data_IF_274836850601
#
_entry.id   IF_274836850601
#
_cell.length_a   1.000
_cell.length_b   1.000
_cell.length_c   1.000
_cell.angle_alpha   90.00
_cell.angle_beta   90.00
_cell.angle_gamma   90.00
#
_symmetry.space_group_name_H-M   'P 1'
#
loop_
_entity.id
_entity.type
_entity.pdbx_description
1 polymer ?
#
# COMPACT_ATOMS: atom_id res chain seq x y z
N UNK A 1 -11.82 -28.75 22.33
CA UNK A 1 -12.16 -27.24 22.00
C UNK A 1 -10.92 -26.65 21.16
N UNK A 2 -11.37 -26.61 20.12
CA UNK A 2 -10.42 -25.75 18.80
C UNK A 2 -10.21 -24.67 19.27
N UNK A 3 -9.23 -24.22 19.89
CA UNK A 3 -8.90 -22.54 19.92
C UNK A 3 -8.80 -22.13 18.96
N UNK A 4 -9.81 -21.38 19.18
CA UNK A 4 -10.57 -20.02 18.12
C UNK A 4 -9.51 -19.21 18.17
N UNK A 5 -8.59 -19.25 17.21
CA UNK A 5 -7.34 -18.47 17.13
C UNK A 5 -7.69 -16.95 16.61
N UNK A 6 -8.99 -17.03 15.71
CA UNK A 6 -9.40 -15.38 14.94
C UNK A 6 -10.89 -15.08 15.88
N UNK A 7 -10.92 -15.44 16.71
CA UNK A 7 -12.30 -14.95 17.81
C UNK A 7 -13.11 -15.47 16.78
N UNK A 8 -14.08 -15.72 16.12
CA UNK A 8 -15.02 -15.87 15.31
C UNK A 8 -16.09 -15.75 15.78
N UNK A 9 -16.42 -16.16 16.89
CA UNK A 9 -17.94 -16.63 17.46
C UNK A 9 -18.20 -14.77 18.32
N UNK A 10 -16.77 -14.46 18.63
CA UNK A 10 -17.43 -12.98 19.52
C UNK A 10 -17.57 -11.95 18.44
N UNK A 11 -16.77 -11.98 16.88
CA UNK A 11 -16.85 -11.49 16.06
C UNK A 11 -18.37 -12.02 15.19
N UNK A 12 -18.96 -12.37 15.41
CA UNK A 12 -20.63 -13.39 15.16
C UNK A 12 -20.43 -13.34 13.10
N UNK A 13 -19.08 -14.06 13.26
CA UNK A 13 -18.64 -14.17 11.80
C UNK A 13 -18.44 -16.18 11.88
N UNK A 14 -18.64 -16.14 10.69
CA UNK A 14 -18.41 -17.67 10.17
C UNK A 14 -17.09 -18.01 9.16
N UNK A 15 -16.38 -18.45 9.19
CA UNK A 15 -15.08 -19.20 8.15
C UNK A 15 -15.42 -18.66 6.78
N UNK A 16 -16.67 -19.56 6.65
CA UNK A 16 -16.84 -19.07 5.62
C UNK A 16 -16.84 -17.26 4.71
N UNK A 17 -17.90 -16.89 5.37
CA UNK A 17 -17.92 -15.51 5.54
C UNK A 17 -16.89 -14.90 5.31
N UNK A 18 -15.85 -15.40 6.53
CA UNK A 18 -14.53 -14.51 6.26
C UNK A 18 -13.42 -14.68 4.82
N UNK A 19 -13.49 -16.10 4.37
CA UNK A 19 -13.11 -16.53 3.04
C UNK A 19 -13.42 -16.28 2.19
N UNK A 20 -15.08 -15.88 2.37
CA UNK A 20 -15.64 -15.30 0.95
C UNK A 20 -14.87 -13.73 0.78
N UNK A 21 -15.39 -13.00 1.58
CA UNK A 21 -14.88 -11.46 2.23
C UNK A 21 -13.03 -11.69 1.63
N UNK A 22 -12.15 -12.12 2.04
CA UNK A 22 -11.33 -12.44 1.55
C UNK A 22 -10.68 -12.37 0.26
N UNK A 23 -11.32 -13.28 -0.39
CA UNK A 23 -11.99 -13.34 -1.96
C UNK A 23 -12.08 -11.99 -2.54
N UNK A 24 -13.45 -11.58 -2.11
CA UNK A 24 -13.49 -10.23 -2.82
C UNK A 24 -12.50 -9.41 -2.44
N UNK A 25 -11.84 -8.97 -1.42
CA UNK A 25 -10.94 -8.29 -0.99
C UNK A 25 -9.46 -8.37 -1.89
N UNK A 26 -9.14 -9.39 -1.97
CA UNK A 26 -8.01 -10.34 -3.45
C UNK A 26 -8.61 -9.69 -4.33
N UNK A 27 -9.88 -10.28 -4.96
CA UNK A 27 -10.30 -9.52 -6.18
C UNK A 27 -10.15 -8.33 -6.53
N UNK A 28 -10.71 -7.30 -5.96
CA UNK A 28 -10.72 -5.69 -5.83
C UNK A 28 -9.31 -4.85 -5.62
N UNK A 29 -8.06 -6.09 -4.81
CA UNK A 29 -7.30 -5.59 -5.10
C UNK A 29 -6.10 -6.11 -6.01
N UNK A 30 -6.14 -7.35 -6.71
CA UNK A 30 -5.90 -8.09 -7.98
C UNK A 30 -5.23 -6.90 -8.62
N UNK A 31 -5.91 -5.89 -9.05
CA UNK A 31 -5.68 -5.25 -10.35
C UNK A 31 -3.59 -4.36 -10.60
N UNK A 32 -4.23 -3.83 -8.92
CA UNK A 32 -3.10 -3.14 -8.28
C UNK A 32 -1.62 -4.12 -8.62
N UNK A 33 -1.79 -5.17 -9.03
CA UNK A 33 -0.09 -5.96 -9.18
C UNK A 33 -0.12 -5.97 -10.35
N UNK A 34 -0.89 -5.82 -11.56
CA UNK A 34 -0.58 -5.10 -12.86
C UNK A 34 -0.47 -4.06 -13.43
N UNK A 35 -1.05 -2.85 -12.28
CA UNK A 35 -0.98 -1.36 -12.53
C UNK A 35 0.50 -0.96 -11.82
N UNK A 36 0.87 -1.38 -10.86
CA UNK A 36 2.41 -1.20 -10.06
C UNK A 36 3.79 -1.32 -11.31
N UNK A 37 4.20 -2.46 -11.53
CA UNK A 37 5.00 -2.54 -12.76
C UNK A 37 4.71 -1.61 -13.97
N UNK A 38 3.75 -0.99 -14.67
CA UNK A 38 3.45 -0.12 -15.25
C UNK A 38 3.63 1.03 -14.68
N UNK A 39 3.12 1.59 -13.53
CA UNK A 39 3.37 3.24 -13.01
C UNK A 39 4.99 3.33 -12.61
N UNK A 40 5.84 2.59 -12.51
CA UNK A 40 6.97 2.49 -12.48
C UNK A 40 7.56 2.47 -13.61
N UNK A 41 7.62 1.63 -14.72
CA UNK A 41 8.37 1.60 -15.81
C UNK A 41 7.52 1.98 -17.12
N UNK A 42 6.71 2.88 -16.68
CA UNK A 42 5.72 3.01 -17.89
C UNK A 42 4.77 2.02 -18.50
N UNK A 43 3.45 2.92 -19.63
CA UNK A 43 2.66 1.69 -19.81
C UNK A 43 2.96 1.36 -21.00
N UNK A 44 4.28 1.74 -21.52
CA UNK A 44 4.51 0.80 -22.97
C UNK A 44 4.61 -0.42 -23.00
N UNK A 45 4.45 -1.48 -23.92
CA UNK A 45 5.06 -2.62 -24.46
C UNK A 45 5.56 -3.24 -23.87
N UNK A 46 6.76 -2.74 -23.78
CA UNK A 46 8.22 -3.24 -23.53
C UNK A 46 8.16 -3.85 -22.37
N UNK A 47 8.70 -5.22 -22.03
CA UNK A 47 9.08 -5.85 -21.23
C UNK A 47 9.78 -5.70 -19.88
N UNK A 48 10.83 -4.79 -20.54
CA UNK A 48 11.90 -3.92 -19.31
C UNK A 48 11.66 -2.54 -20.05
N UNK A 49 12.52 -1.79 -18.94
CA UNK A 49 12.74 -0.74 -18.96
C UNK A 49 13.95 -0.43 -18.25
N UNK A 50 14.79 0.70 -18.78
CA UNK A 50 16.26 0.75 -19.08
C UNK A 50 16.01 1.87 -18.46
N UNK A 51 16.90 2.22 -17.29
CA UNK A 51 17.26 3.32 -16.72
C UNK A 51 18.30 4.24 -17.38
N UNK A 52 18.25 5.17 -16.95
CA UNK A 52 19.03 6.52 -17.50
C UNK A 52 20.20 5.59 -16.71
N UNK A 53 20.97 5.02 -16.09
CA UNK A 53 22.45 4.34 -15.37
C UNK A 53 22.55 2.97 -16.21
N UNK A 54 21.73 2.81 -17.23
CA UNK A 54 21.57 1.56 -17.90
C UNK A 54 21.43 0.37 -16.79
N UNK A 55 20.30 0.37 -15.75
CA UNK A 55 19.96 -0.80 -15.00
C UNK A 55 18.73 -1.07 -15.55
N UNK A 56 18.74 -2.59 -16.46
CA UNK A 56 17.88 -3.14 -16.67
C UNK A 56 16.31 -3.69 -15.67
N UNK A 57 15.71 -3.08 -15.50
CA UNK A 57 14.44 -3.60 -14.98
C UNK A 57 13.31 -4.65 -15.67
N UNK A 58 12.94 -5.64 -15.44
CA UNK A 58 12.25 -6.34 -15.76
C UNK A 58 10.20 -6.00 -14.72
N UNK A 59 9.73 -5.58 -15.68
CA UNK A 59 8.45 -5.42 -15.24
C UNK A 59 7.96 -6.49 -14.58
N UNK A 60 7.84 -8.24 -15.43
CA UNK A 60 7.81 -9.32 -14.50
C UNK A 60 8.35 -9.25 -13.31
N UNK A 61 9.14 -8.75 -13.37
CA UNK A 61 10.40 -9.43 -11.74
C UNK A 61 9.91 -8.28 -10.74
N UNK A 62 9.32 -6.93 -11.23
CA UNK A 62 8.40 -5.94 -10.38
C UNK A 62 6.97 -6.63 -9.93
N UNK A 63 6.50 -7.34 -10.69
CA UNK A 63 4.66 -7.88 -10.42
C UNK A 63 5.32 -8.67 -9.30
N UNK A 64 6.32 -9.71 -9.64
CA UNK A 64 6.62 -11.34 -8.73
C UNK A 64 7.00 -10.28 -7.34
N UNK A 65 8.02 -9.45 -7.06
CA UNK A 65 8.12 -8.91 -6.16
C UNK A 65 7.16 -8.32 -5.22
N UNK A 66 6.57 -7.20 -5.77
CA UNK A 66 5.49 -6.42 -4.99
C UNK A 66 4.08 -7.83 -4.71
N UNK A 67 3.69 -8.83 -5.30
CA UNK A 67 3.03 -10.06 -4.80
C UNK A 67 3.69 -10.33 -4.06
N UNK A 68 4.68 -10.85 -3.49
CA UNK A 68 5.50 -11.50 -2.69
C UNK A 68 5.74 -10.47 -1.47
N UNK A 69 6.28 -9.14 -1.16
CA UNK A 69 5.80 -8.56 -0.38
C UNK A 69 4.66 -8.25 0.53
N UNK A 70 3.29 -7.82 -0.64
CA UNK A 70 2.42 -7.71 -0.23
C UNK A 70 1.53 -8.95 0.05
N UNK A 71 1.79 -9.68 -0.54
CA UNK A 71 1.25 -11.41 0.50
C UNK A 71 1.69 -11.49 1.62
N UNK A 72 3.21 -11.16 1.26
CA UNK A 72 3.73 -11.55 3.11
C UNK A 72 3.23 -10.56 4.53
N UNK A 73 3.29 -8.84 3.57
CA UNK A 73 2.85 -8.04 4.72
C UNK A 73 1.31 -8.10 5.01
N UNK A 74 0.71 -8.65 4.60
CA UNK A 74 -0.84 -9.02 4.26
C UNK A 74 -1.30 -10.08 5.75
N UNK A 75 -0.42 -11.38 5.20
CA UNK A 75 0.04 -12.16 5.91
C UNK A 75 0.38 -12.03 7.70
N UNK A 76 1.13 -11.06 7.37
CA UNK A 76 1.98 -10.51 8.86
C UNK A 76 0.62 -10.03 9.67
N UNK A 77 -0.16 -9.27 9.10
CA UNK A 77 -1.05 -8.14 9.14
C UNK A 77 -2.27 -8.91 9.80
N UNK A 78 -2.83 -10.06 8.94
CA UNK A 78 -3.62 -10.78 9.92
C UNK A 78 -3.56 -11.65 10.64
N UNK A 79 -2.10 -12.43 10.80
CA UNK A 79 -1.66 -13.44 11.70
C UNK A 79 -1.69 -12.34 13.06
N UNK A 80 -0.56 -11.27 12.60
CA UNK A 80 -0.13 -10.52 14.23
C UNK A 80 -1.04 -10.11 14.83
N UNK A 81 -1.45 -9.23 13.71
CA UNK A 81 -2.61 -8.17 14.50
C UNK A 81 -4.32 -8.45 14.53
N UNK A 82 -4.46 -9.86 13.80
CA UNK A 82 -6.03 -10.55 13.82
C UNK A 82 -7.21 -9.18 12.79
N UNK A 83 -6.65 -8.55 11.98
CA UNK A 83 -7.31 -7.57 11.09
C UNK A 83 -7.54 -8.23 9.47
N UNK A 84 -8.24 -7.95 8.73
CA UNK A 84 -8.55 -8.37 8.10
C UNK A 84 -8.62 -7.53 6.83
N UNK A 85 -7.24 -7.09 6.80
CA UNK A 85 -6.89 -6.11 5.59
C UNK A 85 -5.50 -6.54 4.92
N UNK A 86 -5.88 -6.47 3.61
CA UNK A 86 -5.25 -6.21 2.54
C UNK A 86 -4.20 -5.26 2.96
N UNK A 87 -2.55 -5.21 2.51
CA UNK A 87 -1.72 -4.42 2.31
C UNK A 87 -1.26 -4.29 1.43
N UNK A 88 -1.27 -3.40 0.49
CA UNK A 88 -0.64 -3.34 -0.83
C UNK A 88 0.44 -1.30 -0.84
N UNK A 89 1.21 -1.67 -2.19
CA UNK A 89 2.02 -0.50 -2.16
C UNK A 89 0.99 0.90 -2.38
N UNK A 90 1.03 2.31 -2.33
CA UNK A 90 0.74 3.23 -2.39
C UNK A 90 1.36 3.75 -3.56
N UNK A 91 0.18 3.76 -5.02
CA UNK A 91 -0.20 4.03 -5.94
C UNK A 91 0.19 5.77 -6.57
N UNK A 92 -0.28 6.42 -5.61
CA UNK A 92 0.04 7.85 -5.77
C UNK A 92 1.39 8.43 -5.69
N UNK A 93 1.97 7.95 -4.80
CA UNK A 93 3.46 8.52 -4.92
C UNK A 93 4.58 7.10 -5.76
N UNK A 94 3.82 6.60 -6.21
CA UNK A 94 4.64 5.37 -7.41
C UNK A 94 4.26 6.35 -9.04
N UNK A 95 3.56 6.56 -9.25
CA UNK A 95 2.95 6.98 -10.12
C UNK A 95 4.30 8.40 -10.31
N UNK A 96 4.00 9.26 -9.21
CA UNK A 96 4.67 10.68 -9.62
C UNK A 96 6.44 10.09 -9.37
N UNK A 97 6.95 8.85 -8.72
CA UNK A 97 8.12 8.47 -9.00
C UNK A 97 8.33 8.08 -10.22
N UNK A 98 7.74 6.89 -10.81
CA UNK A 98 7.47 6.63 -11.89
C UNK A 98 8.13 7.68 -13.05
N UNK A 99 6.92 8.51 -13.19
CA UNK A 99 6.90 9.70 -14.09
C UNK A 99 8.22 10.41 -14.29
N UNK A 100 8.98 10.61 -12.93
CA UNK A 100 10.15 11.27 -12.92
C UNK A 100 11.42 10.64 -13.19
N UNK A 101 11.19 9.04 -13.06
CA UNK A 101 11.92 8.17 -13.55
C UNK A 101 12.02 7.86 -14.79
N UNK A 102 11.39 7.84 -15.90
CA UNK A 102 10.59 7.72 -16.64
C UNK A 102 10.66 9.36 -17.70
N UNK A 103 10.74 10.13 -17.57
CA UNK A 103 11.23 11.11 -18.13
C UNK A 103 13.08 11.35 -17.88
N UNK A 104 13.55 10.36 -17.47
CA UNK A 104 15.13 10.77 -17.07
C UNK A 104 15.74 11.49 -16.31
N UNK A 105 14.71 12.43 -15.35
CA UNK A 105 15.24 13.23 -14.22
C UNK A 105 15.63 12.56 -13.24
N UNK A 106 15.44 11.40 -12.40
CA UNK A 106 16.01 10.61 -11.78
C UNK A 106 16.13 9.32 -12.24
N UNK A 107 17.67 8.73 -11.55
CA UNK A 107 17.38 7.06 -11.66
C UNK A 107 16.89 6.37 -10.36
N UNK A 108 16.11 5.26 -11.31
CA UNK A 108 15.33 4.28 -10.45
C UNK A 108 16.15 4.00 -8.97
N UNK A 109 17.82 4.01 -8.70
CA UNK A 109 18.17 3.93 -7.45
C UNK A 109 17.85 5.27 -6.86
N UNK A 110 18.02 5.99 -7.13
CA UNK A 110 17.69 7.80 -6.50
C UNK A 110 16.04 7.27 -6.05
N UNK A 111 15.54 7.17 -6.99
CA UNK A 111 13.73 6.88 -6.59
C UNK A 111 13.62 5.95 -5.41
N UNK A 112 13.95 4.85 -5.49
CA UNK A 112 14.20 3.74 -4.35
C UNK A 112 14.36 4.63 -3.12
N UNK A 113 15.77 5.07 -3.14
CA UNK A 113 16.47 5.81 -1.97
C UNK A 113 15.28 6.56 -0.97
N UNK A 114 14.48 7.35 -2.20
CA UNK A 114 13.58 8.47 -1.30
C UNK A 114 11.94 8.04 -0.73
N UNK A 115 11.98 6.99 -1.63
CA UNK A 115 10.72 6.05 -0.85
C UNK A 115 11.35 5.42 0.34
N UNK A 116 12.44 4.77 0.57
CA UNK A 116 12.98 4.34 1.51
C UNK A 116 13.13 5.69 2.90
N UNK A 117 13.45 6.93 2.58
CA UNK A 117 14.05 7.61 3.36
C UNK A 117 12.34 8.22 3.73
N UNK A 118 11.54 8.15 2.94
CA UNK A 118 9.85 8.79 3.39
C UNK A 118 9.33 7.80 4.03
N UNK A 119 9.17 5.95 4.07
CA UNK A 119 9.19 5.38 5.15
C UNK A 119 9.48 5.38 6.36
N UNK A 120 10.53 5.24 6.40
CA UNK A 120 11.05 5.67 7.78
C UNK A 120 11.28 6.71 8.35
N UNK A 121 10.97 8.39 7.81
CA UNK A 121 10.54 9.65 8.03
C UNK A 121 9.34 9.06 8.83
N UNK A 122 8.23 8.76 7.66
CA UNK A 122 6.88 7.86 8.43
C UNK A 122 6.60 7.44 9.28
N UNK A 123 7.17 6.50 9.53
CA UNK A 123 7.43 5.42 10.70
C UNK A 123 7.59 6.32 11.71
N UNK A 124 9.12 7.07 12.14
CA UNK A 124 9.16 8.05 12.98
C UNK A 124 8.09 9.27 13.56
N UNK A 125 7.79 9.80 12.81
CA UNK A 125 6.55 10.46 12.98
C UNK A 125 5.60 9.80 13.85
N UNK A 126 5.18 8.16 13.07
CA UNK A 126 4.12 7.87 13.88
C UNK A 126 4.52 7.29 15.10
N UNK A 127 5.68 7.30 15.48
CA UNK A 127 6.32 6.71 16.47
C UNK A 127 6.05 7.77 17.82
N UNK A 128 6.76 9.08 17.35
CA UNK A 128 6.59 10.48 17.83
C UNK A 128 5.07 10.91 18.56
N UNK A 129 4.08 10.09 17.89
CA UNK A 129 2.54 10.35 17.77
C UNK A 129 2.15 11.78 17.14
N UNK A 130 2.78 12.51 16.55
CA UNK A 130 2.48 13.07 15.88
C UNK A 130 1.40 13.28 14.42
N UNK A 131 1.35 11.83 14.56
CA UNK A 131 -0.28 11.76 13.63
C UNK A 131 -1.45 11.44 14.06
N UNK A 132 -1.39 11.23 15.14
CA UNK A 132 -2.67 11.22 16.10
C UNK A 132 -3.24 12.91 16.91
N UNK A 133 -1.99 13.94 17.12
CA UNK A 133 -2.39 15.25 16.92
C UNK A 133 -2.64 15.50 15.36
N UNK A 134 -2.04 15.35 14.10
CA UNK A 134 -2.71 16.65 13.30
C UNK A 134 -3.82 15.71 13.05
N UNK A 135 -4.26 13.87 13.14
CA UNK A 135 -5.49 13.89 12.66
C UNK A 135 -6.76 14.57 13.71
N UNK A 136 -6.62 14.53 14.81
CA UNK A 136 -7.17 15.40 15.99
C UNK A 136 -7.48 16.73 15.45
N UNK A 137 -6.83 17.49 14.75
CA UNK A 137 -7.06 18.60 14.94
C UNK A 137 -7.55 18.88 13.28
N UNK A 138 -7.48 18.02 12.46
CA UNK A 138 -8.21 17.64 11.37
C UNK A 138 -9.68 17.07 11.11
N UNK A 139 -9.76 16.60 12.64
CA UNK A 139 -11.35 15.71 12.88
C UNK A 139 -12.15 17.72 13.49
N UNK A 140 -11.35 18.05 14.24
CA UNK A 140 -12.06 19.75 15.09
C UNK A 140 -12.32 20.32 13.78
N UNK A 141 -11.60 20.69 12.73
CA UNK A 141 -11.75 21.44 11.62
C UNK A 141 -12.79 21.16 10.85
N UNK A 142 -12.96 19.69 10.53
CA UNK A 142 -14.13 19.39 9.30
C UNK A 142 -15.48 19.57 10.45
N UNK A 143 -15.25 19.11 11.90
CA UNK A 143 -17.00 19.25 12.59
C UNK A 143 -16.70 20.53 13.08
N UNK A 144 -15.98 21.40 13.11
CA UNK A 144 -16.81 23.01 13.10
C UNK A 144 -17.53 23.79 11.93
N UNK A 145 -16.59 22.76 10.26
CA UNK A 145 -17.73 23.10 9.18
C UNK A 145 -18.72 22.59 9.13
N UNK A 146 -19.13 21.54 9.64
CA UNK A 146 -20.28 20.77 9.61
C UNK A 146 -21.15 21.91 10.18
N UNK A 147 -21.25 21.86 11.62
CA UNK A 147 -22.18 22.49 12.75
C UNK A 147 -21.73 24.00 12.43
N UNK A 148 -21.25 24.80 11.45
CA UNK A 148 -21.07 26.44 10.82
C UNK A 148 -22.16 26.22 9.37
N UNK A 149 -22.71 24.80 9.03
CA UNK A 149 -23.40 24.59 7.88
C UNK A 149 -24.69 24.65 8.15
N UNK A 150 -25.28 24.52 9.54
CA UNK A 150 -26.90 24.53 10.20
C UNK A 150 -27.22 25.83 10.66
N UNK A 151 -26.42 27.08 11.05
CA UNK A 151 -26.99 28.17 11.83
C UNK A 151 -26.96 29.11 10.26
#
# INVERSE_FOLDING_TARGET
MKKDFFRLQEHGTTTKREVLAGITTFMTMAYVLAVQPAAICGFGPDPVFTDVNGLVISKSALLVMCALVSGAITLFMGLYANLPLALSTAMGSNFILGGLVNSGAFSFGWAMALLLCSGILFILVTVLGVRKMVVAVSYTHLRAHETGAYL
#
